data_IF_306888381396
#
_entry.id   IF_306888381396
#
_cell.length_a   1.000
_cell.length_b   1.000
_cell.length_c   1.000
_cell.angle_alpha   90.00
_cell.angle_beta   90.00
_cell.angle_gamma   90.00
#
_symmetry.space_group_name_H-M   'P 1'
#
loop_
_entity.id
_entity.type
_entity.pdbx_description
1 polymer ?
#
# COMPACT_ATOMS: atom_id res chain seq x y z
N UNK A 1 -16.49 -11.78 4.84
CA UNK A 1 -16.99 -11.56 3.72
C UNK A 1 -16.83 -10.06 2.94
N UNK A 2 -15.23 -10.02 2.54
CA UNK A 2 -14.65 -8.49 2.46
C UNK A 2 -13.49 -9.10 0.87
N UNK A 3 -13.65 -10.50 0.10
CA UNK A 3 -12.45 -10.58 -0.79
C UNK A 3 -13.12 -9.88 -2.13
N UNK A 4 -14.14 -9.29 -2.03
CA UNK A 4 -14.44 -8.71 -3.60
C UNK A 4 -13.98 -7.32 -3.57
N UNK A 5 -12.92 -6.64 -2.89
CA UNK A 5 -12.41 -5.44 -3.13
C UNK A 5 -11.11 -5.66 -3.92
N UNK A 6 -10.40 -6.66 -3.96
CA UNK A 6 -9.25 -6.72 -4.48
C UNK A 6 -9.07 -7.19 -5.94
N UNK A 7 -10.32 -7.82 -5.99
CA UNK A 7 -10.39 -8.47 -7.51
C UNK A 7 -10.63 -7.33 -8.98
N UNK A 8 -11.54 -6.05 -8.39
CA UNK A 8 -11.57 -4.84 -9.31
C UNK A 8 -10.90 -4.28 -9.56
N UNK A 9 -9.65 -4.23 -8.90
CA UNK A 9 -8.20 -3.45 -9.09
C UNK A 9 -7.26 -4.04 -10.22
N UNK A 10 -7.57 -5.34 -9.90
CA UNK A 10 -6.56 -6.26 -10.97
C UNK A 10 -7.14 -6.15 -12.51
N UNK A 11 -8.27 -6.38 -12.23
CA UNK A 11 -9.10 -6.03 -13.68
C UNK A 11 -8.68 -4.75 -14.65
N UNK A 12 -8.81 -4.00 -13.75
CA UNK A 12 -8.51 -2.89 -14.60
C UNK A 12 -7.07 -2.50 -15.04
N UNK A 13 -5.95 -2.97 -14.52
CA UNK A 13 -5.07 -2.37 -14.44
C UNK A 13 -4.15 -3.05 -15.67
N UNK A 14 -5.06 -4.50 -15.97
CA UNK A 14 -4.60 -5.54 -16.80
C UNK A 14 -5.58 -5.16 -17.98
N UNK A 15 -6.44 -3.95 -18.13
CA UNK A 15 -6.97 -3.74 -19.53
C UNK A 15 -6.13 -2.54 -19.72
N UNK A 16 -5.89 -1.80 -18.91
CA UNK A 16 -4.96 -0.67 -19.27
C UNK A 16 -3.85 -0.78 -19.51
N UNK A 17 -3.50 -2.25 -19.66
CA UNK A 17 -1.80 -2.32 -20.06
C UNK A 17 -2.24 -3.17 -21.58
N UNK A 18 -3.41 -3.92 -21.81
CA UNK A 18 -4.18 -4.17 -23.00
C UNK A 18 -4.62 -2.86 -23.94
N UNK A 19 -4.76 -2.23 -23.49
CA UNK A 19 -5.11 -1.35 -24.39
C UNK A 19 -3.88 -0.02 -24.65
N UNK A 20 -2.68 -0.05 -24.06
CA UNK A 20 -1.48 0.52 -23.86
C UNK A 20 -0.43 -0.22 -25.31
N UNK A 21 -0.41 -1.62 -24.99
CA UNK A 21 0.55 -2.92 -25.91
C UNK A 21 -0.06 -2.50 -26.87
N UNK A 22 -1.54 -2.71 -27.53
CA UNK A 22 -2.28 -2.94 -28.49
C UNK A 22 -2.62 -1.40 -29.26
N UNK A 23 -2.19 -0.05 -28.55
CA UNK A 23 -1.91 1.04 -28.96
C UNK A 23 -0.71 0.93 -29.40
N UNK A 24 1.23 0.27 -28.87
CA UNK A 24 1.79 0.61 -29.58
C UNK A 24 2.20 -0.18 -30.74
N UNK A 25 1.67 -1.97 -30.41
CA UNK A 25 1.58 -2.50 -32.01
C UNK A 25 0.89 -2.03 -32.68
N UNK A 26 0.09 -1.27 -32.70
CA UNK A 26 -1.04 -0.60 -34.27
C UNK A 26 0.30 0.78 -34.49
N UNK A 27 1.04 1.42 -33.65
CA UNK A 27 1.70 2.48 -34.21
C UNK A 27 2.87 1.88 -34.85
N UNK A 28 2.99 0.79 -34.54
CA UNK A 28 4.55 0.01 -35.04
C UNK A 28 4.05 -0.46 -36.71
N UNK A 29 2.65 -1.49 -36.70
CA UNK A 29 2.58 -1.43 -37.78
C UNK A 29 2.29 -0.10 -39.01
N UNK A 30 1.56 0.86 -38.22
CA UNK A 30 1.34 1.98 -39.22
C UNK A 30 2.75 2.21 -39.92
N UNK A 31 4.15 2.63 -39.33
CA UNK A 31 5.05 3.38 -39.73
C UNK A 31 5.38 1.92 -40.92
N UNK A 32 5.37 0.22 -40.67
CA UNK A 32 4.96 -0.40 -41.84
C UNK A 32 4.35 -0.25 -42.89
N UNK A 33 3.01 0.08 -42.95
CA UNK A 33 2.31 0.52 -43.89
C UNK A 33 2.22 1.79 -44.38
N UNK A 34 3.23 2.92 -44.10
CA UNK A 34 3.47 3.95 -44.66
C UNK A 34 4.99 3.95 -45.38
N UNK A 35 5.53 2.79 -45.40
CA UNK A 35 6.78 2.31 -46.15
C UNK A 35 6.01 1.73 -47.63
N UNK A 36 4.67 1.55 -47.67
CA UNK A 36 4.21 0.43 -48.75
C UNK A 36 3.53 1.20 -49.39
N UNK A 37 3.77 2.34 -49.48
CA UNK A 37 2.76 3.79 -50.36
C UNK A 37 1.32 3.43 -50.61
N UNK A 38 0.59 2.56 -49.59
CA UNK A 38 -0.90 2.77 -49.14
C UNK A 38 -1.30 4.63 -49.80
N UNK A 39 -2.24 4.92 -50.36
CA UNK A 39 -2.74 6.16 -50.06
C UNK A 39 -3.16 6.86 -48.66
N UNK A 40 -2.50 8.08 -48.98
CA UNK A 40 -2.59 8.76 -47.41
C UNK A 40 -3.86 8.91 -46.67
N UNK A 41 -4.79 8.31 -47.39
CA UNK A 41 -6.49 8.28 -46.44
C UNK A 41 -6.54 7.13 -45.43
N UNK A 42 -5.32 6.03 -45.82
CA UNK A 42 -6.12 5.30 -44.58
C UNK A 42 -5.02 4.79 -43.54
N UNK A 43 -3.89 5.69 -43.84
CA UNK A 43 -2.59 6.26 -42.37
C UNK A 43 -3.33 7.24 -41.48
N UNK A 44 -3.92 8.10 -41.78
CA UNK A 44 -4.54 9.10 -40.89
C UNK A 44 -5.77 8.49 -39.79
N UNK A 45 -6.60 7.58 -40.06
CA UNK A 45 -7.04 6.89 -39.47
C UNK A 45 -6.70 5.90 -38.38
N UNK A 46 -5.49 5.36 -38.70
CA UNK A 46 -4.66 4.21 -38.26
C UNK A 46 -4.27 5.12 -36.96
N UNK A 47 -3.49 6.62 -37.49
CA UNK A 47 -3.08 7.22 -36.49
C UNK A 47 -4.05 8.01 -35.34
N UNK A 48 -5.41 8.64 -36.09
CA UNK A 48 -6.01 9.01 -35.11
C UNK A 48 -6.27 7.98 -33.80
N UNK A 49 -6.89 6.73 -34.51
CA UNK A 49 -7.28 5.67 -33.28
C UNK A 49 -6.23 5.38 -32.40
N UNK A 50 -4.83 4.88 -33.09
CA UNK A 50 -3.64 4.84 -32.07
C UNK A 50 -3.57 6.05 -30.90
N UNK A 51 -3.69 7.52 -31.02
CA UNK A 51 -3.81 8.39 -30.18
C UNK A 51 -4.70 8.39 -29.64
N UNK A 52 -5.98 8.19 -29.68
CA UNK A 52 -7.15 7.57 -29.25
C UNK A 52 -6.99 6.93 -27.98
N UNK A 53 -6.53 5.59 -28.31
CA UNK A 53 -6.12 4.50 -27.82
C UNK A 53 -4.79 4.80 -26.23
N UNK A 54 -4.00 5.38 -27.08
CA UNK A 54 -3.29 5.76 -25.58
C UNK A 54 -3.55 6.96 -25.26
N UNK A 55 -4.11 8.29 -25.46
CA UNK A 55 -5.25 9.03 -24.64
C UNK A 55 -5.88 8.39 -23.59
N UNK A 56 -6.39 7.40 -23.97
CA UNK A 56 -7.86 6.65 -23.12
C UNK A 56 -7.04 6.35 -22.02
N UNK A 57 -5.57 5.18 -22.46
CA UNK A 57 -5.18 4.30 -21.72
C UNK A 57 -4.72 5.47 -20.42
N UNK A 58 -3.60 6.78 -21.00
CA UNK A 58 -3.27 7.16 -20.23
C UNK A 58 -3.94 7.98 -18.93
N UNK A 59 -5.35 8.13 -19.54
CA UNK A 59 -6.31 9.25 -18.99
C UNK A 59 -6.70 7.95 -17.79
N UNK A 60 -7.50 6.97 -18.06
CA UNK A 60 -7.50 5.65 -17.10
C UNK A 60 -6.05 5.40 -15.95
N UNK A 61 -5.27 5.24 -16.82
CA UNK A 61 -3.81 5.24 -15.51
C UNK A 61 -3.63 6.48 -14.72
N UNK A 62 -3.86 7.73 -15.41
CA UNK A 62 -4.11 8.56 -14.57
C UNK A 62 -5.11 8.89 -13.56
N UNK A 63 -6.15 8.34 -13.70
CA UNK A 63 -7.48 8.21 -12.73
C UNK A 63 -7.22 7.48 -11.77
N UNK A 64 -6.67 6.54 -12.18
CA UNK A 64 -6.68 5.25 -11.42
C UNK A 64 -5.41 5.38 -10.23
N UNK A 65 -4.14 6.39 -10.55
CA UNK A 65 -2.77 6.37 -9.74
C UNK A 65 -3.20 7.52 -9.55
N UNK A 66 -4.22 8.57 -9.46
CA UNK A 66 -4.45 9.94 -8.68
C UNK A 66 -4.82 9.56 -7.24
N UNK A 67 -4.10 9.38 -6.20
CA UNK A 67 -4.15 9.35 -5.50
C UNK A 67 -5.61 10.03 -4.72
N UNK A 68 -6.45 9.14 -4.20
CA UNK A 68 -7.73 10.07 -3.99
C UNK A 68 -7.18 10.76 -3.01
N UNK A 69 -7.01 12.47 -3.22
CA UNK A 69 -6.68 12.78 -2.05
C UNK A 69 -8.26 12.97 -1.13
N UNK A 70 -8.01 11.99 -0.19
CA UNK A 70 -9.28 11.85 1.07
C UNK A 70 -8.51 12.61 1.61
N UNK A 71 -8.80 14.02 1.48
CA UNK A 71 -8.36 15.38 2.80
C UNK A 71 -9.62 14.55 3.75
N UNK A 72 -8.74 14.48 4.53
CA UNK A 72 -9.69 14.09 6.08
C UNK A 72 -10.01 15.64 6.57
N UNK A 73 -11.46 15.49 7.04
CA UNK A 73 -12.12 16.65 7.43
C UNK A 73 -11.42 16.92 8.35
N UNK A 74 -10.92 18.37 8.78
CA UNK A 74 -10.44 18.65 9.87
C UNK A 74 -10.59 18.48 11.45
N UNK A 75 -11.83 18.20 11.34
CA UNK A 75 -12.87 17.53 12.02
C UNK A 75 -12.51 16.74 12.45
N UNK A 76 -12.78 15.86 11.74
CA UNK A 76 -12.64 14.55 11.38
C UNK A 76 -11.23 13.61 12.35
N UNK A 77 -10.14 14.33 11.67
CA UNK A 77 -8.44 14.23 12.07
C UNK A 77 -7.93 14.34 13.36
N UNK A 78 -8.73 15.77 14.09
CA UNK A 78 -8.52 16.16 15.35
C UNK A 78 -9.33 15.14 16.53
N UNK A 79 -10.88 14.43 16.03
CA UNK A 79 -11.45 13.45 17.27
C UNK A 79 -10.61 11.92 17.10
N UNK A 80 -10.12 11.92 15.55
CA UNK A 80 -9.59 10.80 15.60
C UNK A 80 -7.91 10.57 16.25
N UNK A 81 -7.77 11.66 15.92
CA UNK A 81 -6.26 11.67 17.08
C UNK A 81 -6.64 12.09 18.45
N UNK A 82 -7.36 12.40 19.04
CA UNK A 82 -8.13 12.65 20.10
C UNK A 82 -8.27 11.67 20.98
N UNK A 83 -9.14 10.30 20.06
CA UNK A 83 -9.42 8.97 20.44
C UNK A 83 -8.24 7.66 20.41
N UNK A 84 -7.17 8.26 19.36
CA UNK A 84 -5.82 7.84 19.66
C UNK A 84 -5.19 8.16 20.80
N UNK A 85 -5.42 9.22 20.97
CA UNK A 85 -4.46 9.65 22.24
C UNK A 85 -5.18 8.58 23.64
N UNK A 86 -6.31 8.66 23.68
CA UNK A 86 -6.90 8.06 24.75
C UNK A 86 -6.34 6.49 24.51
N UNK A 87 -6.14 6.24 23.74
CA UNK A 87 -5.91 4.56 23.81
C UNK A 87 -4.34 3.99 23.50
N UNK A 88 -3.59 5.12 23.96
CA UNK A 88 -2.21 4.64 24.38
C UNK A 88 -1.32 4.41 23.02
N UNK A 89 -1.85 5.57 21.50
CA UNK A 89 -1.43 5.21 20.85
C UNK A 89 -1.59 4.26 19.38
N UNK A 90 -2.26 3.73 20.03
CA UNK A 90 -2.86 1.85 19.66
C UNK A 90 -4.63 1.72 18.93
N UNK A 91 -5.04 2.08 17.65
CA UNK A 91 -6.24 1.35 17.43
C UNK A 91 -6.56 0.91 16.50
N UNK A 92 -7.31 -0.06 16.21
CA UNK A 92 -8.44 -0.96 15.06
C UNK A 92 -9.60 0.08 14.27
N UNK A 93 -9.40 -0.86 13.31
CA UNK A 93 -10.56 0.03 12.52
C UNK A 93 -11.68 -0.02 12.91
N UNK A 94 -12.30 -1.45 13.74
CA UNK A 94 -13.37 -1.46 14.23
C UNK A 94 -13.68 -0.58 15.56
N UNK A 95 -12.61 -0.41 16.42
CA UNK A 95 -12.70 0.55 17.70
C UNK A 95 -13.02 2.23 16.96
N UNK A 96 -12.25 2.31 15.90
CA UNK A 96 -12.83 3.99 15.22
C UNK A 96 -13.93 3.73 14.62
N UNK A 97 -14.41 3.07 13.97
CA UNK A 97 -15.82 2.70 13.63
C UNK A 97 -17.10 3.03 14.48
N UNK A 98 -16.87 1.94 16.05
CA UNK A 98 -17.48 2.38 16.66
C UNK A 98 -17.52 3.49 17.40
N UNK A 99 -16.58 3.97 17.73
CA UNK A 99 -16.40 5.24 18.52
C UNK A 99 -16.96 6.47 18.16
N UNK A 100 -16.61 6.39 16.83
CA UNK A 100 -16.75 8.06 15.60
C UNK A 100 -18.33 7.73 15.16
N UNK A 101 -18.93 6.47 15.46
CA UNK A 101 -20.21 6.40 14.53
C UNK A 101 -20.11 6.59 12.90
N UNK A 102 -18.37 6.63 12.42
CA UNK A 102 -18.31 6.17 11.13
C UNK A 102 -18.30 4.72 10.55
N UNK A 103 -18.64 4.66 9.07
CA UNK A 103 -18.83 3.80 8.68
C UNK A 103 -17.33 2.78 8.62
N UNK A 104 -17.23 1.34 8.18
CA UNK A 104 -15.85 1.01 8.33
C UNK A 104 -15.01 1.18 7.00
N UNK A 105 -15.46 1.17 6.40
CA UNK A 105 -14.79 2.06 5.36
C UNK A 105 -14.11 3.26 5.19
N UNK A 106 -15.24 4.21 5.44
CA UNK A 106 -14.63 5.62 6.42
C UNK A 106 -13.36 5.68 7.58
N UNK A 107 -13.09 4.86 8.25
CA UNK A 107 -12.76 4.39 9.30
C UNK A 107 -11.36 3.97 8.66
N UNK A 108 -11.28 2.89 7.75
CA UNK A 108 -10.28 2.50 7.29
C UNK A 108 -9.85 3.46 6.10
N UNK A 109 -10.26 3.81 5.62
CA UNK A 109 -9.75 4.93 4.90
C UNK A 109 -9.21 5.84 5.58
N UNK A 110 -9.47 6.88 6.45
CA UNK A 110 -9.00 7.75 7.57
C UNK A 110 -7.68 6.84 7.86
N UNK A 111 -7.84 6.17 9.03
CA UNK A 111 -6.53 5.73 9.14
C UNK A 111 -5.03 5.10 8.09
N UNK A 112 -5.84 4.94 6.79
CA UNK A 112 -4.93 4.95 5.55
C UNK A 112 -4.39 6.00 5.13
N UNK A 113 -4.73 6.83 5.50
CA UNK A 113 -4.11 8.53 5.30
C UNK A 113 -3.63 8.57 6.06
N UNK A 114 -3.58 8.63 7.45
CA UNK A 114 -3.02 9.01 8.41
C UNK A 114 -1.34 8.00 8.16
N UNK A 115 -1.93 6.85 8.02
CA UNK A 115 -0.09 6.08 7.35
C UNK A 115 0.25 6.40 5.87
N UNK A 116 -0.11 6.69 5.02
CA UNK A 116 -0.08 7.79 4.15
C UNK A 116 0.68 8.87 4.19
N UNK A 117 0.60 9.50 5.71
CA UNK A 117 0.86 10.85 5.87
C UNK A 117 2.03 10.75 6.59
N UNK A 118 2.34 9.27 7.08
CA UNK A 118 3.72 8.83 7.95
C UNK A 118 3.13 9.06 9.62
N UNK A 119 2.00 9.80 10.41
CA UNK A 119 1.28 9.62 11.52
C UNK A 119 1.09 7.97 11.78
N UNK A 120 1.25 7.18 11.36
CA UNK A 120 1.07 6.36 11.32
C UNK A 120 1.44 4.66 11.09
N UNK A 121 1.77 3.45 11.43
CA UNK A 121 1.79 2.40 10.65
C UNK A 121 1.28 0.92 11.24
N UNK A 122 0.87 0.26 10.04
CA UNK A 122 0.09 -0.63 10.59
C UNK A 122 1.07 -2.11 11.41
N UNK A 123 0.53 -2.97 12.20
CA UNK A 123 0.79 -3.80 12.77
C UNK A 123 -0.14 -4.81 13.10
N UNK A 124 0.33 -6.31 12.99
CA UNK A 124 -0.75 -7.10 12.78
C UNK A 124 -0.45 -7.41 14.59
N UNK A 125 -1.85 -8.46 14.85
CA UNK A 125 -1.76 -8.67 16.73
C UNK A 125 -1.21 -10.52 16.17
N UNK A 126 -0.87 -11.23 17.12
CA UNK A 126 -0.73 -12.48 16.95
C UNK A 126 -2.07 -13.14 16.67
N UNK A 127 -3.22 -12.30 16.93
CA UNK A 127 -4.75 -13.31 16.73
C UNK A 127 -4.80 -12.72 15.17
N UNK A 128 -4.02 -12.12 14.42
CA UNK A 128 -4.12 -11.68 12.50
C UNK A 128 -4.98 -10.20 12.62
N UNK A 129 -5.25 -9.57 13.93
CA UNK A 129 -5.68 -8.53 13.48
C UNK A 129 -4.84 -7.39 13.50
N UNK A 130 -5.05 -6.23 12.47
CA UNK A 130 -4.55 -5.13 12.07
C UNK A 130 -5.07 -4.00 13.09
N UNK A 131 -3.97 -3.44 13.66
CA UNK A 131 -3.63 -1.97 15.12
C UNK A 131 -2.65 -1.22 14.12
N UNK A 132 -3.12 -0.02 13.59
CA UNK A 132 -2.48 0.77 13.89
C UNK A 132 -1.81 1.64 14.79
N UNK A 133 -0.51 1.92 14.85
CA UNK A 133 0.28 2.29 15.84
C UNK A 133 0.91 3.59 15.21
N UNK A 134 1.00 4.59 16.95
CA UNK A 134 0.83 5.92 16.04
C UNK A 134 1.78 6.31 16.81
N UNK A 135 3.12 6.70 17.11
CA UNK A 135 4.39 6.61 17.73
C UNK A 135 4.69 7.70 18.49
N UNK A 136 3.80 8.82 17.78
CA UNK A 136 3.66 10.43 18.67
C UNK A 136 2.66 9.93 20.01
N UNK A 137 1.87 9.03 19.85
CA UNK A 137 1.11 8.71 21.05
C UNK A 137 1.57 7.98 22.29
N UNK A 138 1.77 6.65 21.08
CA UNK A 138 2.44 5.75 22.06
C UNK A 138 3.42 5.88 22.98
N UNK A 139 3.25 5.58 24.25
CA UNK A 139 4.24 5.64 25.40
C UNK A 139 6.03 5.17 24.78
N UNK A 140 6.56 5.41 23.95
CA UNK A 140 8.06 4.79 24.24
C UNK A 140 8.14 3.30 24.99
N UNK A 141 7.90 2.57 24.20
CA UNK A 141 8.53 1.38 25.28
C UNK A 141 9.36 1.22 26.41
N UNK A 142 8.90 1.78 27.55
CA UNK A 142 9.51 2.43 28.68
C UNK A 142 10.14 1.22 29.66
N UNK A 143 9.70 0.02 29.01
CA UNK A 143 10.21 -1.14 29.54
C UNK A 143 10.80 -2.27 28.25
N UNK A 144 11.50 -1.88 27.54
CA UNK A 144 11.92 -2.62 26.99
C UNK A 144 13.72 -2.12 27.61
N UNK A 145 13.65 -2.56 29.32
CA UNK A 145 14.39 -2.12 30.08
C UNK A 145 15.87 -2.76 29.70
N UNK A 146 16.56 -1.93 30.43
CA UNK A 146 18.33 -2.74 29.56
C UNK A 146 18.22 -4.27 30.26
N UNK A 147 17.49 -4.56 31.31
CA UNK A 147 17.02 -6.15 31.82
C UNK A 147 16.78 -7.39 30.99
N UNK A 148 15.88 -6.81 29.40
CA UNK A 148 14.93 -7.89 28.99
C UNK A 148 16.38 -7.89 27.90
N UNK A 149 17.27 -6.49 27.21
CA UNK A 149 18.02 -6.82 26.04
C UNK A 149 19.32 -7.34 26.70
N UNK A 150 19.85 -7.72 27.73
CA UNK A 150 20.89 -8.03 29.01
C UNK A 150 20.35 -9.97 28.74
N UNK A 151 18.99 -10.10 29.21
CA UNK A 151 19.24 -11.64 29.18
C UNK A 151 18.88 -12.20 27.90
N UNK A 152 18.44 -11.29 26.80
CA UNK A 152 18.85 -11.88 25.34
C UNK A 152 20.07 -11.83 25.39
N UNK A 153 20.87 -10.75 25.66
CA UNK A 153 22.38 -10.74 25.27
C UNK A 153 23.28 -11.92 25.95
N UNK A 154 22.29 -12.45 27.10
CA UNK A 154 23.19 -13.31 28.51
C UNK A 154 22.86 -14.80 27.55
N UNK A 155 21.55 -15.04 26.72
CA UNK A 155 21.24 -16.54 26.42
C UNK A 155 22.34 -16.35 25.08
N UNK A 156 22.64 -15.35 24.00
CA UNK A 156 23.27 -15.43 22.92
C UNK A 156 24.78 -15.59 23.63
N UNK A 157 25.35 -15.07 24.43
CA UNK A 157 26.70 -15.58 24.81
C UNK A 157 26.55 -17.21 25.41
N UNK A 158 25.60 -17.62 26.51
CA UNK A 158 25.37 -19.37 26.42
C UNK A 158 25.34 -19.95 24.93
N UNK A 159 24.74 -19.67 24.60
CA UNK A 159 24.62 -20.36 22.94
C UNK A 159 25.96 -20.33 22.35
N UNK A 160 26.30 -19.42 22.10
CA UNK A 160 27.86 -19.54 21.62
C UNK A 160 29.00 -20.44 22.24
N UNK A 161 28.93 -20.02 23.79
CA UNK A 161 29.95 -21.19 24.33
C UNK A 161 29.20 -22.40 24.04
N UNK A 162 28.13 -23.22 24.23
CA UNK A 162 28.11 -24.38 24.19
C UNK A 162 28.77 -24.75 22.58
N UNK A 163 28.57 -23.81 21.44
CA UNK A 163 29.46 -24.37 20.29
C UNK A 163 30.79 -24.93 19.96
N UNK A 164 31.30 -23.42 20.96
CA UNK A 164 32.81 -23.58 21.47
C UNK A 164 33.09 -25.28 21.59
N UNK A 165 32.68 -25.88 22.75
CA UNK A 165 32.71 -26.94 23.50
C UNK A 165 32.46 -27.64 22.55
N UNK A 166 31.25 -28.32 21.48
CA UNK A 166 30.99 -29.15 20.97
C UNK A 166 32.40 -29.50 19.90
N UNK A 167 32.99 -28.14 19.15
CA UNK A 167 34.22 -28.31 18.27
C UNK A 167 35.39 -28.60 18.83
N UNK A 168 36.03 -28.87 19.94
CA UNK A 168 36.86 -29.45 20.84
C UNK A 168 37.07 -30.98 21.09
N UNK A 169 35.64 -31.60 21.19
CA UNK A 169 35.55 -32.97 21.46
C UNK A 169 35.67 -33.82 20.05
N UNK A 170 35.49 -33.41 18.63
CA UNK A 170 35.93 -33.86 17.44
C UNK A 170 37.03 -33.95 16.47
N UNK A 171 38.17 -33.00 17.60
CA UNK A 171 39.62 -32.97 17.04
C UNK A 171 40.30 -34.08 17.91
#
# INVERSE_FOLDING_TARGET
MNEDAGERDTTAAWIAFLCLSLGIGLGFWSLGVFQSGMGGAKTWAVMVLAVMALGFGGYLIRSYLRPWKMTLDEEDERKILALVSAREGRISVVELALDTKMTLRRAQNALSCLEHSGHAYITLSAHGTSYYVFPDFSPAPEGLESRDAEDFMRRLAEAQAEVEDEVEVHV
#
